data_IF_957140099463
#
_entry.id   IF_957140099463
#
_cell.length_a   1.000
_cell.length_b   1.000
_cell.length_c   1.000
_cell.angle_alpha   90.00
_cell.angle_beta   90.00
_cell.angle_gamma   90.00
#
_symmetry.space_group_name_H-M   'P 1'
#
loop_
_entity.id
_entity.type
_entity.pdbx_description
1 polymer ?
#
# COMPACT_ATOMS: atom_id res chain seq x y z
N UNK A 1 -39.46 3.66 -52.80
CA UNK A 1 -39.07 2.47 -53.30
C UNK A 1 -37.73 2.58 -52.84
N UNK A 2 -37.00 1.93 -51.86
CA UNK A 2 -35.48 1.39 -52.30
C UNK A 2 -34.39 1.77 -52.36
N UNK A 3 -33.06 2.19 -51.54
CA UNK A 3 -32.86 1.24 -50.30
C UNK A 3 -31.57 1.86 -49.88
N UNK A 4 -31.20 2.31 -48.36
CA UNK A 4 -30.54 2.49 -47.72
C UNK A 4 -29.72 1.34 -47.96
N UNK A 5 -28.23 1.30 -48.40
CA UNK A 5 -27.44 0.00 -47.79
C UNK A 5 -26.35 0.53 -46.81
N UNK A 6 -26.03 -0.34 -45.62
CA UNK A 6 -25.30 0.15 -44.63
C UNK A 6 -24.39 -1.33 -44.66
N UNK A 7 -23.11 -0.25 -44.72
CA UNK A 7 -22.15 -1.15 -44.58
C UNK A 7 -21.91 -1.84 -43.36
N UNK A 8 -21.95 -3.23 -42.70
CA UNK A 8 -21.74 -3.46 -41.55
C UNK A 8 -20.44 -4.04 -41.47
N UNK A 9 -19.11 -3.90 -41.05
CA UNK A 9 -18.12 -4.44 -41.04
C UNK A 9 -18.31 -5.42 -39.78
N UNK A 10 -18.74 -6.38 -40.03
CA UNK A 10 -18.29 -7.32 -38.72
C UNK A 10 -17.12 -7.61 -38.18
N UNK A 11 -16.30 -6.94 -37.31
CA UNK A 11 -15.10 -7.34 -36.85
C UNK A 11 -15.20 -8.70 -36.57
N UNK A 12 -14.17 -9.83 -37.06
CA UNK A 12 -14.49 -11.26 -36.79
C UNK A 12 -13.28 -11.11 -35.88
N UNK A 13 -13.84 -11.10 -34.51
CA UNK A 13 -12.75 -11.74 -33.32
C UNK A 13 -12.96 -13.06 -33.45
N UNK A 14 -11.18 -13.19 -34.06
CA UNK A 14 -11.16 -14.45 -33.56
C UNK A 14 -10.45 -15.03 -32.37
N UNK A 15 -11.43 -15.83 -31.99
CA UNK A 15 -11.21 -16.44 -30.58
C UNK A 15 -10.17 -17.59 -31.52
N UNK A 16 -8.76 -17.18 -30.69
CA UNK A 16 -7.73 -17.96 -30.77
C UNK A 16 -7.69 -19.11 -29.70
N UNK A 17 -8.62 -20.18 -30.78
CA UNK A 17 -8.74 -21.37 -29.77
C UNK A 17 -6.65 -21.71 -29.69
N UNK A 18 -6.60 -21.82 -28.20
CA UNK A 18 -5.73 -22.71 -27.45
C UNK A 18 -5.33 -23.66 -28.16
N UNK A 19 -4.29 -23.29 -29.31
CA UNK A 19 -3.86 -24.34 -30.26
C UNK A 19 -2.58 -25.15 -28.64
N UNK A 20 -2.11 -25.94 -29.56
CA UNK A 20 -1.24 -27.06 -28.61
C UNK A 20 0.07 -26.12 -27.32
N UNK A 21 -0.16 -26.36 -26.00
CA UNK A 21 0.60 -25.55 -25.38
C UNK A 21 1.71 -24.86 -25.77
N UNK A 22 1.60 -23.59 -26.21
CA UNK A 22 2.86 -22.73 -26.25
C UNK A 22 4.34 -23.09 -25.34
N UNK A 23 5.29 -23.36 -26.09
CA UNK A 23 6.39 -23.62 -25.84
C UNK A 23 7.03 -22.42 -24.94
N UNK A 24 6.26 -21.50 -25.26
CA UNK A 24 7.03 -20.63 -24.74
C UNK A 24 6.53 -20.38 -23.29
N UNK A 25 5.30 -20.93 -22.60
CA UNK A 25 4.71 -21.23 -21.28
C UNK A 25 5.15 -22.46 -20.30
N UNK A 26 5.99 -22.97 -21.07
CA UNK A 26 6.75 -24.48 -20.41
C UNK A 26 7.48 -23.84 -19.53
N UNK A 27 7.61 -24.09 -17.90
CA UNK A 27 8.36 -23.33 -16.98
C UNK A 27 9.78 -23.52 -17.02
N UNK A 28 10.40 -24.57 -17.87
CA UNK A 28 11.78 -24.64 -18.15
C UNK A 28 12.00 -23.33 -19.12
N UNK A 29 11.17 -22.89 -20.38
CA UNK A 29 11.39 -21.76 -21.07
C UNK A 29 11.23 -20.77 -20.66
N UNK A 30 10.42 -20.49 -19.28
CA UNK A 30 10.17 -19.36 -18.57
C UNK A 30 11.60 -19.20 -17.92
N UNK A 31 11.96 -20.10 -17.26
CA UNK A 31 13.02 -20.20 -16.47
C UNK A 31 14.67 -19.89 -16.95
N UNK A 32 14.75 -20.36 -18.49
CA UNK A 32 15.66 -19.67 -19.34
C UNK A 32 15.61 -18.44 -19.70
N UNK A 33 14.54 -17.81 -20.15
CA UNK A 33 14.27 -16.17 -20.35
C UNK A 33 14.86 -15.55 -19.13
N UNK A 34 14.04 -16.06 -17.84
CA UNK A 34 14.02 -14.99 -16.68
C UNK A 34 15.59 -14.95 -16.47
N UNK A 35 16.77 -16.15 -16.83
CA UNK A 35 17.96 -15.84 -16.16
C UNK A 35 18.62 -15.10 -16.98
N UNK A 36 18.09 -15.50 -18.59
CA UNK A 36 18.94 -14.43 -19.46
C UNK A 36 18.53 -13.06 -19.46
N UNK A 37 17.06 -12.58 -18.87
CA UNK A 37 16.84 -11.35 -18.36
C UNK A 37 17.71 -10.50 -17.41
N UNK A 38 17.92 -11.54 -16.11
CA UNK A 38 18.96 -11.31 -14.90
C UNK A 38 20.28 -11.09 -15.86
N UNK A 39 20.92 -11.72 -16.53
CA UNK A 39 22.05 -11.21 -16.83
C UNK A 39 22.27 -10.21 -17.64
N UNK A 40 20.68 -9.68 -18.55
CA UNK A 40 20.79 -8.08 -18.83
C UNK A 40 20.86 -7.40 -18.05
N UNK A 41 20.21 -7.39 -16.81
CA UNK A 41 20.14 -6.06 -15.89
C UNK A 41 21.53 -5.96 -14.93
N UNK A 42 22.41 -7.07 -15.22
CA UNK A 42 23.68 -7.40 -14.38
C UNK A 42 24.65 -6.56 -15.42
N UNK A 43 24.28 -6.34 -16.91
CA UNK A 43 25.33 -6.10 -17.86
C UNK A 43 26.35 -4.60 -17.49
N UNK A 44 27.77 -5.45 -17.49
CA UNK A 44 28.90 -4.46 -17.24
C UNK A 44 28.72 -3.18 -17.98
N UNK A 45 28.80 -1.85 -17.30
CA UNK A 45 29.24 -0.14 -18.63
C UNK A 45 27.55 -0.60 -19.16
N UNK A 46 26.62 -0.70 -18.22
CA UNK A 46 25.29 -0.20 -18.70
C UNK A 46 24.64 0.42 -17.57
N UNK A 47 24.04 2.04 -18.02
CA UNK A 47 23.49 2.35 -16.73
C UNK A 47 22.36 2.03 -16.30
N UNK A 48 21.87 1.87 -15.27
CA UNK A 48 21.27 0.93 -14.52
C UNK A 48 19.29 0.34 -15.28
N UNK A 49 18.82 1.83 -15.44
CA UNK A 49 17.86 2.14 -16.06
C UNK A 49 17.76 1.28 -17.41
N UNK A 50 18.74 1.47 -18.40
CA UNK A 50 19.14 1.20 -19.81
C UNK A 50 19.25 -0.80 -19.38
N UNK A 51 19.64 -1.13 -18.23
CA UNK A 51 20.29 -2.63 -17.83
C UNK A 51 18.44 -3.12 -17.74
N UNK A 52 18.10 -2.19 -17.06
CA UNK A 52 16.27 -2.80 -16.33
C UNK A 52 15.42 -3.07 -17.88
N UNK A 53 15.37 -1.79 -19.10
CA UNK A 53 14.68 -1.87 -19.59
C UNK A 53 14.99 -2.92 -20.31
N UNK A 54 16.48 -3.55 -20.92
CA UNK A 54 16.95 -4.47 -21.96
C UNK A 54 16.65 -5.50 -21.11
N UNK A 55 16.41 -5.91 -20.13
CA UNK A 55 15.75 -7.00 -18.81
C UNK A 55 14.10 -7.31 -19.38
N UNK A 56 13.61 -6.10 -18.95
CA UNK A 56 12.34 -6.13 -19.45
C UNK A 56 11.96 -6.34 -20.64
N UNK A 57 12.78 -6.18 -21.62
CA UNK A 57 12.35 -6.60 -23.50
C UNK A 57 12.83 -7.75 -23.57
N UNK A 58 13.63 -8.40 -22.70
CA UNK A 58 14.17 -10.69 -22.85
C UNK A 58 12.52 -10.89 -22.27
N UNK A 59 12.51 -10.53 -21.54
CA UNK A 59 10.71 -11.02 -20.73
C UNK A 59 9.48 -10.69 -21.98
N UNK A 60 9.56 -9.78 -22.42
CA UNK A 60 8.35 -9.65 -23.32
C UNK A 60 7.89 -10.29 -24.10
N UNK A 61 8.55 -11.52 -24.75
CA UNK A 61 7.61 -12.22 -25.72
C UNK A 61 7.37 -13.29 -25.11
N UNK A 62 7.92 -13.37 -24.19
CA UNK A 62 6.89 -14.99 -22.74
C UNK A 62 5.72 -13.79 -21.96
N UNK A 63 5.89 -12.86 -21.81
CA UNK A 63 4.58 -12.19 -21.22
C UNK A 63 3.28 -11.92 -22.64
N UNK A 64 4.04 -11.72 -23.92
CA UNK A 64 2.73 -11.62 -24.42
C UNK A 64 1.55 -12.76 -25.02
N UNK A 65 2.89 -13.83 -24.79
CA UNK A 65 2.33 -15.39 -25.02
C UNK A 65 0.97 -15.61 -23.62
N UNK A 66 0.98 -14.49 -22.91
CA UNK A 66 -0.30 -14.96 -21.83
C UNK A 66 -0.72 -15.80 -21.30
N UNK A 67 0.54 -16.76 -20.83
CA UNK A 67 0.17 -17.92 -20.11
C UNK A 67 -0.39 -18.14 -19.25
N UNK A 68 -1.19 -17.15 -18.55
CA UNK A 68 -1.60 -17.91 -17.30
C UNK A 68 -3.61 -18.60 -17.65
N UNK A 69 -4.01 -18.02 -18.68
CA UNK A 69 -5.04 -18.30 -19.49
C UNK A 69 -5.31 -19.77 -19.69
N UNK A 70 -4.76 -20.48 -18.82
CA UNK A 70 -5.27 -22.40 -19.40
C UNK A 70 -5.02 -22.49 -17.85
N UNK A 71 -5.12 -22.05 -16.67
CA UNK A 71 -5.83 -22.01 -15.51
C UNK A 71 -7.37 -21.61 -15.13
N UNK A 72 -8.09 -22.64 -15.18
CA UNK A 72 -9.95 -21.89 -14.51
C UNK A 72 -9.54 -20.90 -13.03
N UNK A 73 -9.68 -19.62 -13.86
CA UNK A 73 -9.76 -19.05 -12.79
C UNK A 73 -11.07 -18.75 -12.44
N UNK A 74 -11.88 -19.95 -11.97
CA UNK A 74 -13.36 -19.69 -11.73
C UNK A 74 -13.87 -20.46 -10.90
N UNK A 75 -12.94 -21.35 -10.20
CA UNK A 75 -13.46 -22.34 -9.05
C UNK A 75 -12.83 -21.76 -7.28
N UNK A 76 -13.66 -21.19 -6.77
CA UNK A 76 -14.09 -20.91 -5.45
C UNK A 76 -13.09 -21.95 -4.74
N UNK A 77 -12.68 -23.03 -5.15
CA UNK A 77 -11.77 -23.77 -4.29
C UNK A 77 -10.33 -23.53 -4.94
N UNK A 78 -9.16 -23.54 -3.45
CA UNK A 78 -8.23 -23.10 -3.73
C UNK A 78 -7.44 -24.35 -4.58
N UNK A 79 -7.62 -24.20 -6.11
CA UNK A 79 -6.74 -24.98 -6.75
C UNK A 79 -5.08 -25.03 -6.83
N UNK A 80 -4.56 -25.59 -6.01
CA UNK A 80 -2.86 -25.61 -6.46
C UNK A 80 -2.51 -24.78 -7.92
N UNK A 81 -1.76 -23.89 -8.21
CA UNK A 81 -1.21 -23.79 -9.15
C UNK A 81 -0.51 -24.45 -9.76
N UNK A 82 -0.19 -24.72 -11.21
CA UNK A 82 0.62 -25.58 -11.86
C UNK A 82 2.20 -24.91 -11.83
N UNK A 83 3.11 -26.12 -12.21
CA UNK A 83 4.42 -25.31 -12.16
C UNK A 83 4.53 -24.37 -13.25
N UNK A 84 4.09 -24.62 -14.16
CA UNK A 84 4.18 -23.28 -15.48
C UNK A 84 3.42 -22.03 -14.95
N UNK A 85 2.10 -22.36 -14.35
CA UNK A 85 1.68 -20.73 -13.74
C UNK A 85 2.41 -20.19 -12.53
N UNK A 86 3.00 -20.81 -11.70
CA UNK A 86 4.02 -20.20 -10.77
C UNK A 86 5.05 -19.79 -11.40
N UNK A 87 5.80 -20.26 -12.42
CA UNK A 87 6.79 -19.64 -13.51
C UNK A 87 6.60 -18.35 -13.64
N UNK A 88 5.28 -18.99 -14.55
CA UNK A 88 4.97 -17.17 -15.46
C UNK A 88 4.54 -16.57 -14.35
N UNK A 89 4.18 -16.82 -13.17
CA UNK A 89 3.63 -15.55 -12.13
C UNK A 89 5.09 -14.66 -11.60
N UNK A 90 5.87 -15.72 -11.25
CA UNK A 90 7.79 -15.44 -11.22
C UNK A 90 8.18 -14.78 -12.33
N UNK A 91 7.50 -14.81 -13.70
CA UNK A 91 8.04 -13.87 -14.77
C UNK A 91 7.35 -12.18 -15.04
N UNK A 92 6.44 -12.88 -14.46
CA UNK A 92 5.09 -11.30 -14.05
C UNK A 92 6.14 -10.43 -13.21
N UNK A 93 6.26 -10.81 -12.06
CA UNK A 93 6.74 -10.42 -10.60
C UNK A 93 8.23 -9.77 -11.40
N UNK A 94 9.17 -10.72 -11.80
CA UNK A 94 10.34 -10.17 -12.31
C UNK A 94 9.91 -9.08 -13.53
N UNK A 95 9.19 -9.09 -14.80
CA UNK A 95 8.94 -7.93 -15.71
C UNK A 95 8.65 -6.84 -14.70
N UNK A 96 7.71 -6.58 -13.64
CA UNK A 96 6.94 -5.04 -12.59
C UNK A 96 8.63 -4.82 -11.92
N UNK A 97 9.21 -5.65 -11.25
CA UNK A 97 10.88 -5.11 -11.16
C UNK A 97 11.46 -4.22 -11.91
N UNK A 98 11.88 -4.54 -13.27
CA UNK A 98 12.18 -4.38 -14.44
C UNK A 98 11.80 -2.74 -14.94
N UNK A 99 10.43 -3.06 -14.70
CA UNK A 99 9.53 -1.68 -15.37
C UNK A 99 10.18 -0.21 -14.20
N UNK A 100 10.14 -0.68 -13.15
CA UNK A 100 10.61 0.15 -12.03
C UNK A 100 11.96 0.82 -11.88
N UNK A 101 12.79 -0.19 -12.51
CA UNK A 101 14.43 0.27 -12.29
C UNK A 101 14.62 0.58 -13.75
N UNK A 102 13.72 0.90 -15.04
CA UNK A 102 14.05 1.50 -15.74
C UNK A 102 13.16 2.97 -15.74
N UNK A 103 12.12 3.16 -14.82
CA UNK A 103 11.47 4.26 -14.62
C UNK A 103 11.80 5.36 -13.37
N UNK A 104 13.54 4.77 -13.13
CA UNK A 104 14.29 5.47 -12.23
C UNK A 104 15.34 6.05 -12.43
N UNK A 105 15.68 5.97 -13.72
CA UNK A 105 16.43 6.71 -14.68
C UNK A 105 16.10 8.14 -15.69
N UNK A 106 15.01 8.28 -15.72
CA UNK A 106 14.96 9.35 -16.90
C UNK A 106 13.71 10.22 -15.95
N UNK A 107 14.79 11.62 -15.77
CA UNK A 107 14.20 13.08 -15.89
C UNK A 107 13.09 13.82 -16.77
N UNK A 108 13.37 13.00 -17.23
CA UNK A 108 12.14 13.69 -18.46
C UNK A 108 10.75 13.04 -18.44
N UNK A 109 9.77 13.29 -18.88
CA UNK A 109 8.08 13.23 -18.56
C UNK A 109 8.45 12.02 -19.56
N UNK A 110 7.19 10.83 -18.63
CA UNK A 110 6.90 9.75 -20.07
C UNK A 110 5.64 9.70 -20.43
N UNK A 111 6.55 10.73 -21.68
CA UNK A 111 5.26 10.71 -23.14
C UNK A 111 5.53 9.83 -24.56
N UNK A 112 6.41 8.29 -24.17
CA UNK A 112 5.93 7.05 -25.17
C UNK A 112 5.18 6.42 -24.44
N UNK A 113 3.89 6.50 -25.56
CA UNK A 113 2.51 6.01 -25.01
C UNK A 113 2.37 4.28 -24.97
N UNK A 114 3.33 3.61 -24.73
CA UNK A 114 3.76 2.08 -25.09
C UNK A 114 3.95 0.92 -24.20
N UNK A 115 4.68 1.37 -22.89
CA UNK A 115 5.20 0.54 -22.16
C UNK A 115 4.07 0.78 -21.16
N UNK A 116 3.68 -0.88 -20.84
CA UNK A 116 2.70 -1.10 -19.84
C UNK A 116 3.03 -0.13 -17.96
N UNK A 117 2.49 -0.02 -17.26
CA UNK A 117 2.81 0.60 -16.11
C UNK A 117 3.25 -1.12 -14.93
N UNK A 118 3.77 -0.66 -14.01
CA UNK A 118 4.82 -1.58 -13.22
C UNK A 118 3.70 -1.97 -12.60
N UNK A 119 2.68 -1.81 -12.39
CA UNK A 119 1.25 -2.60 -11.92
C UNK A 119 0.64 -3.15 -12.79
N UNK A 120 -0.06 -2.55 -14.04
CA UNK A 120 -0.79 -3.35 -14.95
C UNK A 120 -0.39 -5.21 -15.03
N UNK A 121 1.46 -4.96 -15.06
CA UNK A 121 2.09 -6.31 -15.16
C UNK A 121 1.78 -6.93 -14.73
N UNK A 122 1.45 -7.40 -13.01
CA UNK A 122 1.07 -7.70 -11.87
C UNK A 122 -0.41 -8.12 -11.85
N UNK A 123 -1.69 -7.23 -12.52
CA UNK A 123 -3.00 -7.41 -12.28
C UNK A 123 -3.59 -9.00 -12.32
N UNK A 124 -2.99 -9.89 -13.56
CA UNK A 124 -3.00 -11.48 -13.43
C UNK A 124 -2.88 -11.96 -12.19
N UNK A 125 -1.66 -11.38 -11.17
CA UNK A 125 -1.52 -12.18 -9.64
C UNK A 125 -2.40 -11.54 -8.60
N UNK A 126 -2.91 -10.18 -8.78
CA UNK A 126 -3.70 -9.49 -8.13
C UNK A 126 -5.19 -9.79 -7.62
N UNK A 127 -5.86 -10.30 -7.03
CA UNK A 127 -7.46 -9.73 -6.45
C UNK A 127 -7.74 -8.21 -6.69
N UNK A 128 -9.19 -8.21 -6.86
CA UNK A 128 -9.69 -6.86 -6.88
C UNK A 128 -9.48 -6.13 -5.82
N UNK A 129 -8.78 -6.54 -5.08
CA UNK A 129 -7.91 -5.76 -3.50
C UNK A 129 -6.80 -5.63 -3.47
N UNK A 130 -6.03 -5.71 -4.74
CA UNK A 130 -4.59 -5.45 -5.19
C UNK A 130 -3.86 -6.73 -4.45
N UNK A 131 -4.70 -7.28 -3.74
CA UNK A 131 -4.14 -9.04 -2.95
C UNK A 131 -3.29 -9.93 -3.82
N UNK A 132 -2.15 -10.53 -3.78
CA UNK A 132 -1.78 -11.53 -4.52
C UNK A 132 -2.95 -12.65 -4.08
N UNK A 133 -3.11 -12.80 -5.35
CA UNK A 133 -4.21 -14.69 -5.08
C UNK A 133 -3.99 -15.64 -4.10
N UNK A 134 -5.03 -15.88 -3.65
CA UNK A 134 -4.94 -17.17 -2.55
C UNK A 134 -4.48 -18.60 -3.37
N UNK A 135 -3.51 -19.03 -2.71
CA UNK A 135 -3.10 -20.23 -3.67
C UNK A 135 -1.39 -19.69 -4.24
N UNK A 136 -1.04 -18.99 -4.02
CA UNK A 136 0.51 -18.41 -4.70
C UNK A 136 1.15 -18.95 -3.48
N UNK A 137 2.48 -19.37 -3.74
CA UNK A 137 3.70 -19.69 -3.09
C UNK A 137 4.04 -18.57 -1.55
N UNK A 138 4.22 -18.54 -1.31
CA UNK A 138 4.42 -17.77 0.35
C UNK A 138 5.69 -17.04 -0.38
N UNK A 139 6.65 -17.59 -1.00
CA UNK A 139 8.15 -16.48 -1.71
C UNK A 139 7.30 -15.56 -2.52
N UNK A 140 6.38 -16.24 -3.45
CA UNK A 140 5.97 -15.42 -4.38
C UNK A 140 4.85 -14.55 -4.31
N UNK A 141 4.29 -14.62 -3.13
CA UNK A 141 3.31 -13.69 -2.22
C UNK A 141 4.21 -12.09 -2.01
N UNK A 142 5.02 -12.82 -1.23
CA UNK A 142 6.09 -11.78 -0.53
C UNK A 142 6.76 -10.97 -1.98
N UNK A 143 7.06 -11.42 -3.17
CA UNK A 143 7.94 -10.62 -4.13
C UNK A 143 7.15 -9.57 -4.57
N UNK A 144 5.65 -9.99 -4.81
CA UNK A 144 5.03 -9.59 -5.59
C UNK A 144 4.18 -8.14 -4.58
N UNK A 145 4.08 -9.06 -3.66
CA UNK A 145 3.99 -7.78 -2.39
C UNK A 145 4.63 -6.41 -2.69
N UNK A 146 6.03 -6.86 -2.64
CA UNK A 146 6.93 -5.72 -2.77
C UNK A 146 7.61 -5.08 -3.93
N UNK A 147 7.11 -5.99 -4.94
CA UNK A 147 7.04 -5.10 -6.14
C UNK A 147 5.89 -4.33 -6.52
N UNK A 148 4.19 -4.59 -5.94
CA UNK A 148 3.63 -3.24 -5.68
C UNK A 148 3.73 -1.92 -4.89
N UNK A 149 4.46 -2.12 -3.65
CA UNK A 149 4.76 -1.40 -2.71
C UNK A 149 5.60 -0.29 -3.75
N UNK A 150 6.83 -0.80 -4.51
CA UNK A 150 7.99 -0.44 -5.23
C UNK A 150 7.09 0.39 -6.51
N UNK A 151 6.41 -0.37 -7.49
CA UNK A 151 5.41 0.23 -8.29
C UNK A 151 4.82 1.73 -7.91
N UNK A 152 3.92 1.26 -7.00
CA UNK A 152 3.09 2.58 -6.27
C UNK A 152 4.37 3.56 -5.90
N UNK A 153 5.04 3.63 -5.43
CA UNK A 153 6.38 4.44 -5.62
C UNK A 153 6.96 5.41 -6.61
N UNK A 154 7.05 4.70 -7.35
CA UNK A 154 7.51 5.03 -9.20
C UNK A 154 6.50 5.46 -9.50
N UNK A 155 5.34 5.61 -9.58
CA UNK A 155 3.69 5.80 -10.12
C UNK A 155 3.99 7.41 -10.32
N UNK A 156 3.90 8.27 -11.37
CA UNK A 156 3.82 9.65 -11.45
C UNK A 156 2.12 9.78 -12.22
N UNK A 157 1.56 8.79 -12.82
CA UNK A 157 0.35 8.75 -13.28
C UNK A 157 -1.06 8.87 -12.52
N UNK A 158 -1.69 9.16 -12.32
CA UNK A 158 -3.05 9.55 -10.97
C UNK A 158 -3.86 7.60 -11.76
N UNK A 159 -3.39 7.48 -12.68
CA UNK A 159 -4.22 5.90 -13.38
C UNK A 159 -3.00 5.01 -12.28
N UNK A 160 -1.82 4.67 -12.18
CA UNK A 160 -1.16 4.09 -11.67
C UNK A 160 -0.98 4.36 -10.11
N UNK A 161 -1.40 5.68 -9.35
CA UNK A 161 -1.47 5.84 -8.16
C UNK A 161 -2.92 4.69 -7.41
N UNK A 162 -2.41 3.98 -6.49
CA UNK A 162 -3.26 3.29 -6.19
C UNK A 162 -4.28 4.51 -5.98
N UNK A 163 -5.60 4.64 -6.00
CA UNK A 163 -6.51 5.59 -5.38
C UNK A 163 -7.54 4.35 -4.19
N UNK A 164 -6.87 3.43 -3.89
CA UNK A 164 -7.57 2.65 -2.82
C UNK A 164 -7.35 2.30 -1.77
N UNK A 165 -7.32 2.22 -0.73
CA UNK A 165 -7.08 1.43 0.58
C UNK A 165 -6.91 0.52 0.36
N UNK A 166 -7.37 -0.28 -0.39
CA UNK A 166 -7.12 -1.68 -0.69
C UNK A 166 -5.23 -2.07 -0.86
N UNK A 167 -4.45 -1.52 -1.53
CA UNK A 167 -2.84 -1.45 -1.29
C UNK A 167 -2.42 -1.75 -0.11
N UNK A 168 -3.20 -0.36 0.58
CA UNK A 168 -2.18 0.39 1.95
C UNK A 168 -2.81 -1.06 2.79
N UNK A 169 -3.83 -1.39 2.85
CA UNK A 169 -5.04 -2.59 3.30
C UNK A 169 -4.09 -3.85 3.51
N UNK A 170 -3.72 -4.08 2.12
CA UNK A 170 -3.03 -5.38 1.59
C UNK A 170 -1.91 -5.70 2.22
N UNK A 171 -0.89 -4.57 1.97
CA UNK A 171 0.73 -4.73 2.25
C UNK A 171 1.15 -3.62 3.14
N UNK A 172 1.14 -2.96 3.77
CA UNK A 172 1.30 -1.78 4.64
C UNK A 172 0.53 -2.02 5.83
N UNK A 173 -0.72 -2.07 5.92
CA UNK A 173 -1.68 -2.08 6.99
C UNK A 173 -1.08 -3.45 8.07
N UNK A 174 -0.48 -2.98 9.50
CA UNK A 174 -0.65 -3.77 10.33
C UNK A 174 -1.68 -4.03 11.06
N UNK A 175 -2.89 -2.91 10.65
CA UNK A 175 -4.31 -2.71 11.54
C UNK A 175 -4.97 -4.16 11.96
N UNK A 176 -4.79 -5.14 11.41
CA UNK A 176 -5.40 -6.09 11.96
C UNK A 176 -5.14 -6.92 12.72
N UNK A 177 -3.65 -6.80 13.40
CA UNK A 177 -2.82 -6.93 14.33
C UNK A 177 -3.15 -6.28 15.95
N UNK A 178 -3.44 -5.16 15.84
CA UNK A 178 -3.60 -3.98 16.46
C UNK A 178 -5.33 -3.95 16.91
N UNK A 179 -6.07 -4.77 17.52
CA UNK A 179 -7.51 -4.61 18.35
C UNK A 179 -7.49 -3.29 19.01
N UNK A 180 -8.75 -3.45 18.88
CA UNK A 180 -9.04 -2.04 20.40
C UNK A 180 -8.97 -2.96 21.42
N UNK A 181 -7.90 -3.12 21.94
CA UNK A 181 -8.26 -3.85 23.46
C UNK A 181 -9.47 -2.76 24.10
N UNK A 182 -9.97 -4.15 25.25
CA UNK A 182 -10.80 -3.15 26.52
C UNK A 182 -10.47 -1.72 26.95
N UNK A 183 -11.66 -1.32 27.37
CA UNK A 183 -11.52 0.65 26.84
C UNK A 183 -10.40 0.62 28.52
N UNK A 184 -9.87 1.54 29.08
CA UNK A 184 -9.00 1.52 30.56
C UNK A 184 -10.13 1.21 31.15
N UNK A 185 -10.00 1.24 32.21
CA UNK A 185 -11.01 0.67 32.97
C UNK A 185 -11.72 2.13 34.30
N UNK A 186 -10.28 3.21 33.78
CA UNK A 186 -10.55 4.07 34.77
C UNK A 186 -10.81 5.47 33.63
N UNK A 187 -10.61 5.30 32.31
CA UNK A 187 -11.04 6.50 31.52
C UNK A 187 -11.17 6.24 30.08
N UNK A 188 -12.58 6.10 29.89
CA UNK A 188 -13.37 5.84 28.83
C UNK A 188 -12.80 5.87 27.48
N UNK A 189 -11.88 6.96 27.44
CA UNK A 189 -11.25 7.42 26.19
C UNK A 189 -9.95 6.97 25.86
N UNK A 190 -9.57 6.16 26.58
CA UNK A 190 -8.47 5.59 26.52
C UNK A 190 -8.06 4.19 26.38
N UNK A 191 -7.26 3.18 25.72
CA UNK A 191 -7.23 1.83 25.36
C UNK A 191 -6.20 1.13 26.43
N UNK A 192 -6.60 0.10 26.84
CA UNK A 192 -5.64 -0.67 28.10
C UNK A 192 -4.10 -0.65 27.10
N UNK A 193 -3.13 -0.68 27.58
CA UNK A 193 -2.12 -1.48 26.99
C UNK A 193 -1.22 -2.19 28.10
N UNK A 194 -1.44 -2.15 29.37
CA UNK A 194 -1.15 -3.45 30.18
C UNK A 194 -2.17 -2.91 31.68
N UNK A 195 -1.63 -3.71 32.70
CA UNK A 195 -2.70 -3.97 33.71
C UNK A 195 -2.85 -2.35 34.09
N UNK A 196 -1.81 -1.59 34.64
CA UNK A 196 -1.74 -0.32 35.07
C UNK A 196 -1.45 1.00 34.05
N UNK A 197 -1.67 1.08 32.88
CA UNK A 197 -1.30 1.82 31.64
C UNK A 197 -1.94 1.94 30.87
N UNK A 198 -2.69 2.70 30.52
CA UNK A 198 -3.40 3.14 29.65
C UNK A 198 -3.04 4.29 28.73
N UNK A 199 -3.26 4.15 27.43
CA UNK A 199 -2.53 4.79 26.26
C UNK A 199 -3.59 5.35 25.24
N UNK A 200 -3.96 6.25 24.84
CA UNK A 200 -4.58 7.30 23.73
C UNK A 200 -3.96 8.24 23.22
N UNK A 201 -4.72 9.27 22.14
CA UNK A 201 -4.25 10.62 22.16
C UNK A 201 -5.76 11.49 21.89
N UNK A 202 -5.00 12.88 22.13
CA UNK A 202 -5.51 13.78 22.84
C UNK A 202 -5.78 14.69 20.87
N UNK A 203 -6.85 14.28 19.91
CA UNK A 203 -6.81 15.16 18.87
C UNK A 203 -6.33 16.85 19.00
N UNK A 204 -6.99 17.38 19.85
CA UNK A 204 -7.15 18.93 20.15
C UNK A 204 -7.77 19.89 19.21
N UNK A 205 -7.47 20.83 18.90
CA UNK A 205 -7.83 21.73 18.51
C UNK A 205 -8.02 21.39 16.69
N UNK A 206 -7.58 19.99 16.28
CA UNK A 206 -8.09 19.38 14.79
C UNK A 206 -8.75 18.15 15.12
N UNK A 207 -9.70 17.83 16.50
CA UNK A 207 -10.39 17.04 16.47
C UNK A 207 -11.29 16.60 15.40
N UNK A 208 -11.71 17.80 14.67
CA UNK A 208 -12.46 17.43 13.59
C UNK A 208 -12.23 18.35 11.97
N UNK A 209 -12.67 17.71 11.06
CA UNK A 209 -13.02 18.92 9.64
C UNK A 209 -13.22 20.04 10.11
N UNK A 210 -12.54 21.03 9.73
CA UNK A 210 -12.96 22.43 9.29
C UNK A 210 -12.81 23.10 7.92
N UNK A 211 -13.76 24.15 8.26
CA UNK A 211 -13.82 25.00 6.53
C UNK A 211 -12.10 25.63 6.64
N UNK A 212 -11.75 25.68 5.23
CA UNK A 212 -10.21 26.63 5.37
C UNK A 212 -10.47 27.99 6.05
N UNK A 213 -11.67 28.41 6.14
CA UNK A 213 -11.23 30.16 6.84
C UNK A 213 -11.43 29.95 8.24
N UNK A 214 -11.99 29.06 8.82
CA UNK A 214 -11.50 28.67 9.78
C UNK A 214 -10.02 28.01 10.54
N UNK A 215 -9.51 27.37 9.49
CA UNK A 215 -8.42 26.74 9.31
C UNK A 215 -7.42 27.86 9.98
N UNK A 216 -7.35 29.06 9.43
CA UNK A 216 -6.16 29.98 9.18
C UNK A 216 -6.54 30.78 11.11
N UNK A 217 -7.62 30.27 12.13
CA UNK A 217 -7.07 30.58 13.36
C UNK A 217 -6.85 29.61 14.29
N UNK A 218 -7.27 28.44 13.66
CA UNK A 218 -5.95 27.25 14.69
C UNK A 218 -4.94 27.24 15.15
N UNK A 219 -4.91 28.20 16.04
CA UNK A 219 -3.52 28.57 16.74
C UNK A 219 -3.16 27.32 18.01
N UNK A 220 -1.59 26.64 17.35
CA UNK A 220 -1.51 25.39 18.08
C UNK A 220 0.24 25.65 18.93
N UNK A 221 0.34 27.09 19.33
CA UNK A 221 1.76 27.52 20.05
C UNK A 221 2.15 26.40 20.91
N UNK A 222 3.26 26.12 21.33
CA UNK A 222 3.83 24.94 21.90
C UNK A 222 3.72 25.56 23.63
N UNK A 223 2.98 26.44 23.89
CA UNK A 223 2.53 26.77 24.92
C UNK A 223 1.54 25.87 26.24
N UNK A 224 1.77 25.67 27.18
CA UNK A 224 0.76 25.08 27.89
C UNK A 224 -0.43 26.17 28.18
N UNK A 225 -1.14 25.85 27.30
CA UNK A 225 -2.45 26.84 27.23
C UNK A 225 -3.63 25.99 27.91
N UNK A 226 -4.18 26.75 29.01
CA UNK A 226 -5.49 26.35 29.63
C UNK A 226 -6.62 26.51 28.53
N UNK A 227 -6.56 26.95 27.67
CA UNK A 227 -7.55 27.30 26.75
C UNK A 227 -8.11 25.77 25.62
N UNK A 228 -9.38 25.90 25.68
CA UNK A 228 -10.66 25.39 25.14
C UNK A 228 -9.66 24.38 23.88
N UNK A 229 -8.96 24.88 23.14
CA UNK A 229 -8.08 24.35 21.91
C UNK A 229 -6.51 24.41 22.35
N UNK A 230 -6.79 22.55 22.29
CA UNK A 230 -5.18 22.16 22.85
C UNK A 230 -4.13 21.37 21.74
N UNK A 231 -3.09 21.67 22.02
CA UNK A 231 -2.20 20.96 20.67
C UNK A 231 -2.79 19.56 20.88
N UNK A 232 -2.36 18.82 19.57
CA UNK A 232 -2.47 17.10 19.63
C UNK A 232 -1.57 16.37 20.28
N UNK A 233 -1.75 15.59 20.88
CA UNK A 233 -0.81 15.26 22.23
C UNK A 233 -1.35 13.41 22.04
N UNK A 234 -0.20 12.80 22.37
CA UNK A 234 -0.56 11.50 22.64
C UNK A 234 -0.51 11.54 24.37
N UNK A 235 -1.40 10.31 24.75
CA UNK A 235 -2.12 10.71 26.36
C UNK A 235 -1.39 9.58 27.04
N UNK A 236 -0.98 9.31 27.95
CA UNK A 236 -0.40 7.94 28.49
C UNK A 236 -1.00 8.01 30.07
N UNK A 237 -1.77 6.93 30.49
CA UNK A 237 -2.01 7.17 31.91
C UNK A 237 -1.87 5.79 32.28
N UNK A 238 -1.09 6.01 33.87
CA UNK A 238 -0.29 5.50 34.74
C UNK A 238 -1.64 5.30 35.89
N UNK A 239 -1.52 4.11 36.55
CA UNK A 239 -1.81 3.79 37.67
C UNK A 239 -0.85 3.34 38.76
N UNK A 240 -0.73 3.77 39.73
CA UNK A 240 0.54 3.60 41.37
C UNK A 240 -0.07 3.89 42.33
N UNK A 241 0.21 2.87 43.22
CA UNK A 241 -0.32 2.74 44.35
C UNK A 241 -2.15 3.21 44.55
N UNK A 242 -2.82 2.68 43.32
CA UNK A 242 -4.32 3.35 43.33
C UNK A 242 -4.15 4.82 42.81
N UNK A 243 -3.70 5.55 42.51
CA UNK A 243 -3.43 7.05 42.13
C UNK A 243 -2.99 6.91 40.41
N UNK A 244 -4.21 8.02 39.51
CA UNK A 244 -3.88 8.15 38.49
C UNK A 244 -2.78 9.11 38.31
N UNK A 245 -1.91 9.03 37.14
CA UNK A 245 -1.42 10.14 37.22
C UNK A 245 -1.50 10.33 35.15
N UNK A 246 -1.68 11.22 34.49
CA UNK A 246 -1.66 11.49 33.08
C UNK A 246 -0.55 12.18 32.85
N UNK A 247 0.05 11.74 31.70
CA UNK A 247 0.74 12.56 31.14
C UNK A 247 0.95 12.80 29.54
N UNK A 248 1.08 13.62 28.88
CA UNK A 248 1.03 14.31 27.97
C UNK A 248 2.17 14.34 26.94
N UNK A 249 2.17 14.15 26.24
CA UNK A 249 3.34 14.11 24.78
C UNK A 249 2.99 14.80 23.55
N UNK A 250 3.81 15.65 23.48
CA UNK A 250 3.86 16.15 22.02
C UNK A 250 4.05 15.25 20.65
N UNK A 251 3.21 15.47 19.53
CA UNK A 251 3.36 14.14 18.72
C UNK A 251 4.82 14.53 18.34
N UNK A 252 5.70 13.32 18.45
CA UNK A 252 6.54 13.12 17.49
C UNK A 252 7.10 14.03 15.98
N UNK A 253 8.29 14.62 15.42
CA UNK A 253 8.29 14.46 14.12
C UNK A 253 7.92 13.97 13.09
N UNK A 254 6.63 13.96 12.09
CA UNK A 254 6.11 13.45 11.32
C UNK A 254 5.12 12.48 11.15
N UNK A 255 4.72 12.79 12.55
CA UNK A 255 3.29 11.86 13.12
C UNK A 255 2.20 12.83 12.66
N UNK A 256 1.47 12.05 12.33
CA UNK A 256 0.19 12.42 11.50
C UNK A 256 -0.50 13.25 12.93
N UNK A 257 -0.62 13.06 13.86
CA UNK A 257 -0.92 14.11 15.17
C UNK A 257 -0.34 15.24 15.24
N UNK A 258 1.04 15.08 14.94
CA UNK A 258 1.85 16.25 14.37
C UNK A 258 1.63 17.10 13.00
N UNK A 259 0.60 16.80 12.29
CA UNK A 259 0.58 17.49 10.98
C UNK A 259 -1.15 17.76 11.27
N UNK A 260 -1.37 19.10 11.16
CA UNK A 260 -2.46 19.57 10.97
C UNK A 260 -3.68 19.31 10.01
N UNK A 261 -3.13 18.34 9.06
CA UNK A 261 -3.94 18.41 7.74
C UNK A 261 -4.27 17.09 8.13
N UNK A 262 -3.72 16.27 8.87
CA UNK A 262 -4.16 14.83 9.24
C UNK A 262 -4.67 14.48 10.51
N UNK A 263 -4.30 15.34 11.48
CA UNK A 263 -4.87 14.85 12.74
C UNK A 263 -6.11 14.85 13.11
N UNK A 264 -7.37 15.22 12.41
CA UNK A 264 -8.56 14.78 12.28
C UNK A 264 -8.86 13.52 11.86
N UNK A 265 -8.08 13.22 10.84
CA UNK A 265 -8.22 11.88 10.13
C UNK A 265 -7.77 10.24 11.05
N UNK A 266 -7.05 10.88 12.55
CA UNK A 266 -6.99 9.86 13.36
C UNK A 266 -8.06 9.68 14.39
N UNK A 267 -9.10 8.40 14.11
CA UNK A 267 -10.11 8.20 14.79
C UNK A 267 -9.81 7.08 15.99
N UNK A 268 -8.71 5.91 16.20
CA UNK A 268 -8.67 5.33 17.18
C UNK A 268 -7.23 4.61 17.73
N UNK A 269 -7.24 4.46 18.87
CA UNK A 269 -6.07 3.24 19.12
C UNK A 269 -6.25 2.10 19.51
N UNK A 270 -5.52 1.20 18.84
CA UNK A 270 -5.09 -0.18 18.53
C UNK A 270 -4.37 -0.49 19.28
N UNK A 271 -4.49 -1.55 20.03
CA UNK A 271 -3.21 -2.52 20.52
C UNK A 271 -3.07 -3.69 20.32
N UNK A 272 -1.72 -4.05 20.37
CA UNK A 272 -1.51 -5.63 19.76
C UNK A 272 -1.70 -6.55 20.73
N UNK A 273 -1.62 -8.05 20.48
CA UNK A 273 -2.01 -9.09 21.13
C UNK A 273 -1.20 -9.07 22.22
N UNK A 274 -0.11 -8.53 22.60
CA UNK A 274 1.12 -9.15 23.47
C UNK A 274 0.90 -7.38 24.32
N UNK A 275 0.44 -6.55 24.20
CA UNK A 275 -0.07 -5.41 24.87
C UNK A 275 1.74 -4.44 25.12
N UNK A 276 2.40 -4.71 23.93
CA UNK A 276 3.46 -4.12 24.23
C UNK A 276 4.17 -3.22 23.31
N UNK A 277 2.85 -2.75 22.31
CA UNK A 277 2.49 -1.88 21.39
C UNK A 277 1.29 -1.52 20.59
N UNK A 278 1.17 0.02 20.76
CA UNK A 278 0.24 0.44 20.41
C UNK A 278 0.17 1.12 18.95
N UNK A 279 -1.11 1.24 18.50
CA UNK A 279 -0.87 2.04 16.94
C UNK A 279 -1.94 2.61 16.88
N UNK A 280 -1.75 4.14 16.88
CA UNK A 280 -2.99 5.06 16.08
C UNK A 280 -3.54 4.46 14.86
N UNK A 281 -4.96 5.12 14.44
CA UNK A 281 -4.97 3.87 13.41
C UNK A 281 -6.34 5.38 12.92
N UNK A 282 -6.43 5.79 12.03
CA UNK A 282 -7.46 6.84 11.03
C UNK A 282 -7.42 6.83 9.40
N UNK A 283 -8.45 7.24 9.38
CA UNK A 283 -8.90 7.27 7.88
C UNK A 283 -9.66 8.48 7.28
N UNK A 284 -9.64 9.28 6.32
CA UNK A 284 -10.39 10.33 6.07
C UNK A 284 -9.62 11.47 5.38
N UNK A 285 -10.40 12.38 4.98
CA UNK A 285 -10.13 13.32 3.98
C UNK A 285 -9.46 14.64 5.37
N UNK A 286 -8.23 15.63 4.28
CA UNK A 286 -7.61 16.55 4.83
C UNK A 286 -8.75 17.48 6.06
N UNK A 287 -7.80 18.09 7.19
CA UNK A 287 -8.74 18.44 7.81
C UNK A 287 -8.99 20.19 7.71
N UNK A 288 -8.97 20.28 6.70
CA UNK A 288 -9.01 21.65 6.03
C UNK A 288 -10.22 21.94 4.48
N UNK A 289 -10.93 21.00 4.50
CA UNK A 289 -12.12 20.34 3.68
C UNK A 289 -11.09 20.82 1.98
N UNK A 290 -9.52 20.11 1.92
CA UNK A 290 -9.19 19.69 0.92
C UNK A 290 -9.64 18.21 0.34
N UNK A 291 -9.07 17.82 -0.99
CA UNK A 291 -9.72 16.77 -1.62
C UNK A 291 -8.73 15.61 -1.27
N UNK A 292 -7.51 15.78 -0.83
CA UNK A 292 -6.19 14.81 0.01
C UNK A 292 -7.03 13.75 0.74
N UNK A 293 -6.77 12.77 0.69
CA UNK A 293 -7.26 11.62 1.07
C UNK A 293 -6.20 10.81 2.07
N UNK A 294 -6.23 10.51 3.33
CA UNK A 294 -5.21 9.96 4.20
C UNK A 294 -5.51 8.83 4.66
N UNK A 295 -4.67 7.81 4.96
CA UNK A 295 -5.14 6.47 5.88
C UNK A 295 -3.68 6.70 6.99
N UNK A 296 -4.26 6.86 8.27
CA UNK A 296 -2.87 7.42 9.19
C UNK A 296 -2.64 5.44 9.78
N UNK A 297 -1.72 4.78 10.05
CA UNK A 297 -0.79 3.57 10.59
C UNK A 297 -0.10 3.97 11.28
N UNK A 298 0.21 4.80 12.61
CA UNK A 298 1.43 5.01 13.04
C UNK A 298 1.83 3.98 14.64
N UNK A 299 2.82 2.99 14.30
CA UNK A 299 2.79 2.00 15.50
C UNK A 299 4.18 2.89 16.57
N UNK A 300 3.95 2.84 17.75
CA UNK A 300 4.50 2.91 18.51
C UNK A 300 4.63 1.97 20.04
N UNK A 301 5.51 2.31 20.86
CA UNK A 301 6.18 1.80 22.14
C UNK A 301 6.26 2.78 22.89
N UNK A 302 6.30 2.22 23.77
CA UNK A 302 6.60 3.01 25.52
C UNK A 302 7.89 2.31 25.94
N UNK A 303 8.71 3.98 25.96
CA UNK A 303 10.08 3.54 26.71
C UNK A 303 10.26 5.27 27.54
N UNK A 304 10.65 4.70 28.61
CA UNK A 304 10.58 5.09 29.80
C UNK A 304 9.16 5.88 30.08
N UNK A 305 7.93 5.48 29.68
CA UNK A 305 6.61 5.96 29.63
C UNK A 305 6.53 6.95 28.96
N UNK A 306 7.68 7.01 27.55
CA UNK A 306 7.41 8.02 26.77
C UNK A 306 6.73 7.29 25.43
N UNK A 307 5.81 7.50 24.35
CA UNK A 307 5.28 7.12 23.55
C UNK A 307 6.82 7.45 22.19
N UNK A 308 6.91 6.43 21.81
CA UNK A 308 7.87 6.36 20.84
C UNK A 308 7.72 5.79 19.36
N UNK A 309 7.64 6.77 18.41
CA UNK A 309 7.09 6.05 17.23
C UNK A 309 8.40 5.34 16.52
N UNK A 310 7.82 4.17 16.43
CA UNK A 310 9.07 2.46 15.73
C UNK A 310 8.28 2.67 13.99
N UNK A 311 7.13 2.90 13.45
CA UNK A 311 6.81 2.87 12.18
C UNK A 311 5.73 3.49 11.96
N UNK A 312 5.75 3.80 10.82
CA UNK A 312 4.75 4.92 9.98
C UNK A 312 4.55 3.98 9.08
N UNK A 313 3.35 3.48 8.78
CA UNK A 313 2.46 3.21 7.21
C UNK A 313 1.57 3.87 7.05
N UNK A 314 1.78 5.46 7.90
CA UNK A 314 0.46 6.22 6.70
C UNK A 314 0.71 6.61 5.39
N UNK A 315 -0.38 6.93 4.63
CA UNK A 315 -0.33 7.03 3.21
C UNK A 315 -0.99 8.54 2.43
N UNK A 316 -0.84 9.01 1.90
CA UNK A 316 -1.57 10.23 1.58
C UNK A 316 -1.91 10.00 -0.20
N UNK A 317 -2.84 10.26 -0.61
CA UNK A 317 -3.70 10.38 -1.90
C UNK A 317 -4.14 11.75 -2.29
#
# INVERSE_FOLDING_TARGET
MRLLVLLMAFMTLTAQGAGPADTRCRSSTIARVRQQALADSHAPGRAAATASLAAYSRLKPALDAGCLGSADIGSTAARPWSQDAIAYAWLLSDASMYLVGASAGDGTSPNESGSPACIDVLQPLLSDDLRPHPGLPRRLVEAISANILQCAAHCASPSCKPTNVSIWSAYRSESPAYTRHPVCPYDAHLVQLGTNTCVGFDAGAFSAAHPLEDAGNLACDSQPSVSTGRCPALVVLTRDHGRNTTRRFPPGDGSALGDPSTACAVRSTGVNTGGTRFALMGEGRDCFGGTAYSLIEEIYVLRDGQPVLVKRNSADF
#
